data_IF_392391328463
#
_entry.id   IF_392391328463
#
_cell.length_a   1.000
_cell.length_b   1.000
_cell.length_c   1.000
_cell.angle_alpha   90.00
_cell.angle_beta   90.00
_cell.angle_gamma   90.00
#
_symmetry.space_group_name_H-M   'P 1'
#
loop_
_entity.id
_entity.type
_entity.pdbx_description
1 polymer ?
#
# COMPACT_ATOMS: atom_id res chain seq x y z
N UNK A 1 13.87 -12.89 -0.44
CA UNK A 1 12.02 -12.76 -1.10
C UNK A 1 11.40 -13.54 -0.57
N UNK A 2 10.48 -13.24 0.11
CA UNK A 2 9.40 -14.21 0.98
C UNK A 2 9.25 -14.88 0.40
N UNK A 3 8.32 -14.96 -1.11
CA UNK A 3 7.64 -15.92 -2.04
C UNK A 3 8.72 -16.83 -2.43
N UNK A 4 8.81 -18.19 -2.97
CA UNK A 4 9.85 -19.31 -3.39
C UNK A 4 9.53 -19.24 -5.14
N UNK A 5 7.93 -19.21 -4.82
CA UNK A 5 7.47 -19.90 -6.30
C UNK A 5 7.11 -18.40 -7.54
N UNK A 6 8.20 -19.09 -8.69
CA UNK A 6 7.87 -17.83 -9.60
C UNK A 6 6.68 -17.52 -9.76
N UNK A 7 5.77 -17.85 -10.15
CA UNK A 7 4.59 -17.90 -10.49
C UNK A 7 3.31 -17.16 -9.67
N UNK A 8 3.65 -17.56 -8.33
CA UNK A 8 2.95 -17.05 -7.13
C UNK A 8 3.64 -15.28 -6.83
N UNK A 9 4.33 -15.50 -7.32
CA UNK A 9 5.66 -14.12 -7.10
C UNK A 9 5.18 -13.29 -8.52
N UNK A 10 4.64 -13.85 -9.69
CA UNK A 10 4.30 -12.81 -11.09
C UNK A 10 2.88 -12.48 -10.84
N UNK A 11 2.22 -13.66 -10.47
CA UNK A 11 0.83 -13.17 -9.91
C UNK A 11 0.72 -11.86 -8.87
N UNK A 12 1.55 -11.98 -7.87
CA UNK A 12 1.67 -10.86 -6.96
C UNK A 12 1.89 -9.37 -7.56
N UNK A 13 2.67 -9.18 -8.32
CA UNK A 13 2.95 -8.31 -8.74
C UNK A 13 2.15 -8.25 -9.80
N UNK A 14 1.47 -8.69 -10.70
CA UNK A 14 0.55 -8.41 -11.62
C UNK A 14 -1.03 -7.57 -10.55
N UNK A 15 -1.34 -8.38 -9.92
CA UNK A 15 -2.26 -8.17 -8.65
C UNK A 15 -2.12 -6.80 -8.23
N UNK A 16 -0.30 -6.41 -7.95
CA UNK A 16 -0.21 -5.35 -7.60
C UNK A 16 -0.68 -3.97 -8.34
N UNK A 17 -0.81 -4.21 -9.61
CA UNK A 17 -0.64 -2.99 -10.96
C UNK A 17 -2.28 -3.04 -10.59
N UNK A 18 -2.96 -3.64 -10.55
CA UNK A 18 -4.43 -3.60 -10.33
C UNK A 18 -5.09 -2.76 -9.28
N UNK A 19 -4.29 -3.01 -8.50
CA UNK A 19 -4.82 -2.02 -6.84
C UNK A 19 -4.53 -0.79 -7.59
N UNK A 20 -3.00 -0.21 -8.09
CA UNK A 20 -2.87 1.06 -8.36
C UNK A 20 -4.05 1.59 -9.31
N UNK A 21 -4.97 0.90 -10.12
CA UNK A 21 -6.41 1.79 -10.39
C UNK A 21 -7.31 1.37 -9.45
N UNK A 22 -7.01 1.07 -8.59
CA UNK A 22 -8.28 0.51 -7.60
C UNK A 22 -9.28 -0.57 -7.57
N UNK A 23 -8.96 -1.49 -8.35
CA UNK A 23 -8.89 -2.95 -8.28
C UNK A 23 -8.14 -4.05 -6.97
N UNK A 24 -8.94 -3.96 -5.86
CA UNK A 24 -8.00 -4.26 -4.80
C UNK A 24 -8.51 -5.56 -4.85
N UNK A 25 -8.76 -6.57 -4.63
CA UNK A 25 -9.85 -7.73 -4.85
C UNK A 25 -8.70 -9.03 -4.70
N UNK A 26 -7.88 -8.70 -6.38
CA UNK A 26 -6.99 -9.96 -6.40
C UNK A 26 -5.79 -10.10 -5.58
N UNK A 27 -5.30 -8.59 -5.00
CA UNK A 27 -4.31 -8.31 -4.09
C UNK A 27 -4.77 -8.33 -2.61
N UNK A 28 -5.50 -8.43 -2.36
CA UNK A 28 -6.47 -8.30 -1.01
C UNK A 28 -7.05 -9.84 -0.83
N UNK A 29 -7.30 -10.65 -1.30
CA UNK A 29 -7.71 -12.41 -1.51
C UNK A 29 -6.60 -13.02 -1.80
N UNK A 30 -6.10 -12.32 -3.07
CA UNK A 30 -4.68 -13.63 -3.60
C UNK A 30 -3.59 -13.64 -2.56
N UNK A 31 -3.22 -12.18 -2.04
CA UNK A 31 -1.95 -11.99 -1.74
C UNK A 31 -1.70 -12.01 0.01
N UNK A 32 -2.63 -10.55 0.23
CA UNK A 32 -3.15 -9.61 1.56
C UNK A 32 -3.29 -10.68 2.65
N UNK A 33 -4.81 -11.67 2.43
CA UNK A 33 -4.70 -12.31 3.52
C UNK A 33 -4.57 -13.88 3.26
N UNK A 34 -3.93 -14.17 2.88
CA UNK A 34 -3.04 -15.46 2.92
C UNK A 34 -2.03 -15.66 4.04
N UNK A 35 -1.92 -14.56 4.66
CA UNK A 35 -0.80 -14.04 6.32
C UNK A 35 -1.47 -12.89 6.37
N UNK A 36 -2.47 -12.90 7.28
CA UNK A 36 -3.30 -11.86 8.18
C UNK A 36 -2.07 -10.78 8.81
N UNK A 37 -0.97 -11.21 9.30
CA UNK A 37 0.03 -10.46 9.41
C UNK A 37 0.52 -9.47 8.43
N UNK A 38 0.42 -10.03 6.84
CA UNK A 38 0.53 -9.20 5.64
C UNK A 38 -0.35 -8.18 5.93
N UNK A 39 -1.15 -8.42 6.02
CA UNK A 39 -2.71 -7.44 5.63
C UNK A 39 -2.92 -6.69 6.76
N UNK A 40 -2.56 -6.72 8.22
CA UNK A 40 -2.24 -6.31 9.62
C UNK A 40 -1.07 -4.73 9.37
N UNK A 41 -0.10 -5.41 8.78
CA UNK A 41 1.27 -4.46 8.46
C UNK A 41 0.82 -3.51 7.30
N UNK A 42 -0.25 -4.23 6.17
CA UNK A 42 -0.96 -2.92 5.36
C UNK A 42 -1.67 -2.21 6.04
N UNK A 43 -2.52 -2.17 7.01
CA UNK A 43 -3.47 -1.59 7.46
C UNK A 43 -2.91 -0.78 8.59
N UNK A 44 -1.63 -0.86 9.17
CA UNK A 44 -1.04 0.16 9.90
C UNK A 44 0.01 1.39 9.61
N UNK A 45 0.08 0.68 8.35
CA UNK A 45 0.75 1.88 6.67
C UNK A 45 -0.07 2.57 6.62
N UNK A 46 -1.22 2.37 6.28
CA UNK A 46 -2.58 2.94 6.12
C UNK A 46 -2.51 3.98 6.85
N UNK A 47 -2.68 3.31 8.15
CA UNK A 47 -2.99 4.40 9.56
C UNK A 47 -2.18 5.62 9.32
N UNK A 48 -0.89 5.00 9.42
CA UNK A 48 0.76 5.89 8.93
C UNK A 48 0.50 6.73 8.81
N UNK A 49 -0.25 6.54 6.69
CA UNK A 49 -0.31 8.10 5.53
C UNK A 49 -2.15 8.84 5.81
N UNK A 50 -2.59 7.84 6.75
CA UNK A 50 -3.77 8.88 6.78
C UNK A 50 -3.91 9.72 8.29
N UNK A 51 -2.90 9.83 9.07
CA UNK A 51 -2.57 10.41 10.27
C UNK A 51 -1.48 11.38 9.64
N UNK A 52 -0.61 11.20 8.83
CA UNK A 52 0.31 12.34 7.97
C UNK A 52 -0.65 13.18 7.28
N UNK A 53 -1.42 12.63 6.47
CA UNK A 53 -2.69 13.56 5.86
C UNK A 53 -3.22 14.92 6.67
N UNK A 54 -3.88 14.29 7.70
CA UNK A 54 -4.45 15.05 8.94
C UNK A 54 -3.56 15.65 9.61
N UNK A 55 -2.61 15.59 9.74
CA UNK A 55 -1.76 16.52 10.56
C UNK A 55 -1.13 17.47 9.26
N UNK A 56 -0.83 17.09 8.55
CA UNK A 56 -0.64 18.34 6.51
C UNK A 56 -1.50 18.98 6.15
N UNK A 57 -2.96 18.44 6.70
CA UNK A 57 -3.69 19.11 6.39
C UNK A 57 -4.57 19.25 4.56
N UNK A 58 -3.87 18.29 4.10
CA UNK A 58 -4.24 17.44 2.62
C UNK A 58 -5.58 16.73 2.78
N UNK A 59 -6.04 17.98 1.72
CA UNK A 59 -7.67 17.72 1.54
C UNK A 59 -7.69 17.52 -0.03
N UNK A 60 -8.35 16.38 -0.22
CA UNK A 60 -8.20 16.13 -1.91
C UNK A 60 -9.59 16.81 -2.23
N UNK A 61 -9.66 17.50 -3.72
CA UNK A 61 -10.15 18.13 -4.46
C UNK A 61 -11.59 17.82 -4.88
N UNK A 62 -11.33 16.44 -4.81
CA UNK A 62 -12.26 15.69 -4.98
C UNK A 62 -12.25 13.98 -4.89
N UNK A 63 -13.48 13.52 -4.75
CA UNK A 63 -13.33 11.76 -4.28
C UNK A 63 -12.42 10.90 -5.54
N UNK A 64 -11.12 10.80 -5.00
CA UNK A 64 -10.12 9.75 -5.42
C UNK A 64 -10.35 8.26 -4.88
N UNK A 65 -10.41 7.53 -5.72
CA UNK A 65 -11.20 6.29 -4.76
C UNK A 65 -9.92 5.28 -5.04
N UNK A 66 -8.94 6.00 -6.58
CA UNK A 66 -8.01 5.18 -7.10
C UNK A 66 -6.30 6.03 -6.64
N UNK A 67 -5.18 5.08 -6.78
CA UNK A 67 -4.18 5.48 -6.41
C UNK A 67 -3.47 6.18 -7.67
N UNK A 68 -3.56 5.40 -9.14
CA UNK A 68 -2.53 6.51 -9.90
C UNK A 68 -3.69 7.54 -10.54
N UNK A 69 -4.76 7.65 -10.69
CA UNK A 69 -5.68 8.90 -11.00
C UNK A 69 -5.80 9.61 -9.96
N UNK A 70 -5.93 9.25 -8.46
CA UNK A 70 -6.27 9.79 -7.51
C UNK A 70 -5.16 10.92 -7.13
N UNK A 71 -3.81 10.86 -7.26
CA UNK A 71 -2.08 11.92 -7.44
C UNK A 71 -2.82 13.15 -8.30
N UNK A 72 -3.60 13.05 -9.21
CA UNK A 72 -3.98 13.81 -9.92
C UNK A 72 -4.98 15.29 -8.96
N UNK A 73 -5.76 14.25 -8.27
CA UNK A 73 -6.27 15.37 -7.11
C UNK A 73 -5.44 16.45 -6.26
N UNK A 74 -4.16 16.57 -6.53
CA UNK A 74 -3.42 16.48 -5.13
C UNK A 74 -2.75 18.07 -6.40
N UNK A 75 -2.71 17.97 -7.40
CA UNK A 75 -2.18 18.96 -8.64
C UNK A 75 -2.23 20.28 -8.21
N UNK A 76 -3.45 20.74 -7.48
CA UNK A 76 -4.01 21.71 -7.56
C UNK A 76 -2.56 23.58 -7.20
N UNK A 77 -1.28 22.76 -6.67
CA UNK A 77 -0.25 23.36 -5.97
C UNK A 77 1.00 22.13 -6.05
N UNK A 78 2.23 22.17 -6.34
CA UNK A 78 3.21 21.59 -6.20
C UNK A 78 3.58 21.77 -4.68
N UNK A 79 3.35 22.12 -4.16
CA UNK A 79 3.36 21.97 -2.65
C UNK A 79 2.68 20.91 -1.76
N UNK A 80 1.20 20.68 -2.17
CA UNK A 80 0.14 19.84 -2.14
C UNK A 80 1.24 18.22 -2.53
N UNK A 81 1.09 18.67 -3.97
CA UNK A 81 1.59 17.38 -4.44
C UNK A 81 2.91 16.56 -3.80
N UNK A 82 3.84 17.43 -3.68
CA UNK A 82 5.33 17.00 -2.89
C UNK A 82 4.55 16.30 -1.26
N UNK A 83 3.97 16.77 -0.75
CA UNK A 83 2.79 16.60 0.44
C UNK A 83 2.61 15.44 0.45
N UNK A 84 1.91 15.25 -0.57
CA UNK A 84 1.20 13.84 -0.91
C UNK A 84 1.97 12.55 -1.39
N UNK A 85 2.81 12.93 -2.12
CA UNK A 85 4.43 12.17 -2.03
C UNK A 85 4.61 11.24 -1.11
N UNK A 86 5.20 12.54 0.04
CA UNK A 86 5.65 11.87 1.34
C UNK A 86 4.67 10.99 1.99
N UNK A 87 3.59 11.45 2.19
CA UNK A 87 2.45 10.72 2.92
C UNK A 87 2.34 9.27 1.97
N UNK A 88 2.43 9.23 1.01
CA UNK A 88 2.97 7.59 0.41
C UNK A 88 3.69 6.84 0.56
N UNK A 89 4.61 7.60 0.46
CA UNK A 89 6.47 7.39 1.08
C UNK A 89 6.38 6.63 2.32
N UNK A 90 5.88 8.03 3.06
CA UNK A 90 5.57 6.82 4.81
C UNK A 90 4.98 5.78 4.73
N UNK A 91 3.51 5.68 4.29
CA UNK A 91 2.84 4.76 4.29
C UNK A 91 3.07 3.25 4.08
N UNK A 92 3.90 3.63 2.86
CA UNK A 92 4.72 2.47 2.08
C UNK A 92 5.65 1.89 3.01
N UNK A 93 6.57 2.61 3.42
CA UNK A 93 8.05 2.76 4.24
C UNK A 93 7.19 1.98 5.70
N UNK A 94 6.59 2.25 6.05
CA UNK A 94 5.57 1.98 7.73
C UNK A 94 5.13 0.53 7.63
N UNK A 95 4.55 0.25 6.22
CA UNK A 95 3.86 -1.07 5.78
C UNK A 95 4.82 -2.27 5.34
N UNK A 96 6.30 -1.77 4.67
CA UNK A 96 6.80 -2.06 4.78
C UNK A 96 8.22 -2.92 5.58
N UNK A 97 8.27 -2.22 6.59
CA UNK A 97 9.37 -2.48 7.59
C UNK A 97 8.64 -3.24 8.21
N UNK A 98 7.22 -3.13 8.48
CA UNK A 98 6.43 -4.21 9.03
C UNK A 98 6.72 -5.44 8.96
N UNK A 99 6.42 -5.40 7.68
CA UNK A 99 6.48 -6.93 7.06
C UNK A 99 7.77 -7.52 6.75
N UNK A 100 9.27 -6.52 7.03
CA UNK A 100 10.13 -7.14 7.15
C UNK A 100 10.78 -7.38 8.36
N UNK A 101 10.42 -7.04 9.68
CA UNK A 101 10.05 -7.79 10.16
C UNK A 101 9.75 -8.43 11.30
N UNK A 102 8.49 -8.93 10.64
CA UNK A 102 8.10 -10.35 10.78
C UNK A 102 8.17 -11.15 9.20
N UNK A 103 9.77 -11.23 8.80
CA UNK A 103 9.58 -11.93 7.50
C UNK A 103 9.82 -13.49 7.54
N UNK A 104 10.53 -13.87 8.70
CA UNK A 104 10.69 -15.30 9.16
C UNK A 104 8.96 -15.83 9.45
N UNK A 105 8.17 -15.31 10.32
CA UNK A 105 7.10 -15.43 10.41
C UNK A 105 5.61 -15.71 9.32
N UNK A 106 6.18 -14.99 8.67
CA UNK A 106 5.43 -14.58 6.60
C UNK A 106 5.90 -16.05 6.50
N UNK A 107 7.23 -15.79 6.52
CA UNK A 107 7.63 -17.23 5.26
C UNK A 107 7.11 -18.40 5.94
N UNK A 108 6.83 -18.67 7.17
CA UNK A 108 6.27 -20.17 8.18
C UNK A 108 4.84 -20.07 7.68
N UNK A 109 4.32 -18.79 7.57
CA UNK A 109 3.26 -18.82 6.87
C UNK A 109 2.52 -19.15 5.93
N UNK A 110 3.34 -18.90 4.72
CA UNK A 110 3.38 -18.89 3.50
C UNK A 110 3.79 -20.26 2.60
N UNK A 111 4.13 -21.36 3.38
CA UNK A 111 4.86 -22.18 2.60
C UNK A 111 4.22 -23.37 3.41
#
# INVERSE_FOLDING_TARGET
LLIRNKLKRSNALSSTASTLFGITEPLLFGVNLRSIRIFISGMIGGAAGGLLTSILGLAATGMGITFVPGLLLYTASAWTFIQYILVIAVSFAVAFILVRLQAKTIKEDLN
#
